data_IF_403420066285
#
_entry.id   IF_403420066285
#
_cell.length_a   1.000
_cell.length_b   1.000
_cell.length_c   1.000
_cell.angle_alpha   90.00
_cell.angle_beta   90.00
_cell.angle_gamma   90.00
#
_symmetry.space_group_name_H-M   'P 1'
#
loop_
_entity.id
_entity.type
_entity.pdbx_description
1 polymer ?
#
# COMPACT_ATOMS: atom_id res chain seq x y z
N UNK A 1 -9.91 24.52 -40.00
CA UNK A 1 -10.72 23.94 -38.28
C UNK A 1 -9.36 23.51 -37.82
N UNK A 2 -8.73 24.39 -36.99
CA UNK A 2 -7.31 24.44 -36.28
C UNK A 2 -8.17 23.72 -34.87
N UNK A 3 -7.75 22.43 -34.84
CA UNK A 3 -8.24 21.82 -33.63
C UNK A 3 -6.98 22.21 -32.81
N UNK A 4 -7.96 23.22 -31.54
CA UNK A 4 -6.85 23.60 -30.34
C UNK A 4 -6.46 22.30 -29.58
N UNK A 5 -5.19 22.53 -29.43
CA UNK A 5 -4.39 21.82 -28.42
C UNK A 5 -5.32 21.88 -27.23
N UNK A 6 -5.65 21.21 -26.74
CA UNK A 6 -6.39 20.82 -25.45
C UNK A 6 -5.68 21.24 -24.02
N UNK A 7 -4.40 20.88 -24.27
CA UNK A 7 -3.05 21.15 -23.15
C UNK A 7 -2.00 21.58 -23.96
N UNK A 8 -1.60 22.60 -23.63
CA UNK A 8 -1.14 23.89 -23.54
C UNK A 8 0.48 24.13 -23.06
N UNK A 9 0.45 23.40 -21.43
CA UNK A 9 1.11 23.64 -20.27
C UNK A 9 1.99 22.07 -20.14
N UNK A 10 3.24 22.31 -19.87
CA UNK A 10 4.29 21.17 -19.52
C UNK A 10 4.64 21.52 -18.22
N UNK A 11 4.81 20.07 -17.78
CA UNK A 11 5.31 19.76 -16.33
C UNK A 11 7.01 19.16 -16.44
N UNK A 12 8.47 19.69 -16.11
CA UNK A 12 9.11 19.01 -16.00
C UNK A 12 9.35 18.33 -15.11
N UNK A 13 10.06 16.91 -14.56
CA UNK A 13 10.59 16.36 -13.84
C UNK A 13 12.02 15.53 -13.80
N UNK A 14 13.41 16.45 -13.30
CA UNK A 14 14.62 16.07 -13.39
C UNK A 14 14.90 14.34 -12.65
N UNK A 15 15.20 13.19 -13.28
CA UNK A 15 15.39 12.36 -12.61
C UNK A 15 16.21 11.60 -12.56
N UNK A 16 16.87 10.84 -11.65
CA UNK A 16 17.95 9.67 -11.72
C UNK A 16 17.96 8.90 -12.61
N UNK A 17 19.49 8.09 -13.47
CA UNK A 17 19.09 6.82 -13.93
C UNK A 17 17.76 5.74 -13.68
N UNK A 18 17.77 5.57 -12.31
CA UNK A 18 17.47 4.26 -11.54
C UNK A 18 16.08 4.89 -11.29
N UNK A 19 15.72 5.80 -11.06
CA UNK A 19 14.28 6.59 -11.18
C UNK A 19 13.44 6.53 -12.82
N UNK A 20 13.96 6.70 -13.77
CA UNK A 20 13.79 6.68 -14.87
C UNK A 20 13.47 5.19 -15.32
N UNK A 21 14.32 4.52 -14.99
CA UNK A 21 14.51 2.72 -15.62
C UNK A 21 12.73 2.31 -14.46
N UNK A 22 13.03 2.94 -13.78
CA UNK A 22 11.58 2.56 -12.56
C UNK A 22 10.65 2.67 -13.44
N UNK A 23 10.02 4.63 -13.87
CA UNK A 23 9.08 4.74 -14.49
C UNK A 23 9.00 4.02 -15.82
N UNK A 24 10.05 3.81 -16.51
CA UNK A 24 9.44 2.77 -17.53
C UNK A 24 9.29 1.66 -17.65
N UNK A 25 9.65 0.87 -16.65
CA UNK A 25 9.07 -0.86 -15.99
C UNK A 25 7.42 -0.16 -15.55
N UNK A 26 7.14 0.50 -14.95
CA UNK A 26 5.77 0.90 -14.52
C UNK A 26 4.89 1.25 -15.73
N UNK A 27 5.37 1.77 -16.51
CA UNK A 27 4.96 2.47 -18.01
C UNK A 27 5.11 1.06 -18.74
N UNK A 28 5.45 0.21 -19.23
CA UNK A 28 5.38 -0.93 -20.07
C UNK A 28 4.77 -2.01 -19.37
N UNK A 29 4.28 -1.93 -17.81
CA UNK A 29 3.59 -2.97 -17.14
C UNK A 29 1.99 -2.40 -17.65
N UNK A 30 1.46 -0.70 -17.21
CA UNK A 30 0.37 -0.28 -17.18
C UNK A 30 -0.29 -1.00 -18.88
N UNK A 31 0.37 -0.89 -19.76
CA UNK A 31 -0.40 -1.10 -20.92
C UNK A 31 -0.67 0.07 -21.47
N UNK A 32 -0.53 1.58 -20.98
CA UNK A 32 -1.06 2.83 -21.44
C UNK A 32 -0.13 3.04 -22.87
N UNK A 33 -0.96 3.85 -23.75
CA UNK A 33 -0.51 4.35 -25.17
C UNK A 33 0.55 5.45 -24.97
N UNK A 34 0.27 6.16 -23.98
CA UNK A 34 1.51 7.22 -24.26
C UNK A 34 2.01 7.34 -22.55
N UNK A 35 3.21 7.93 -22.32
CA UNK A 35 3.90 8.01 -20.91
C UNK A 35 3.13 9.22 -20.35
N UNK A 36 2.68 9.84 -21.63
CA UNK A 36 1.72 11.45 -20.75
C UNK A 36 0.50 10.84 -20.03
N UNK A 37 -0.13 9.77 -20.69
CA UNK A 37 -1.71 9.82 -20.26
C UNK A 37 -1.07 8.80 -19.39
N UNK A 38 -0.28 7.43 -18.97
CA UNK A 38 -0.18 6.92 -17.89
C UNK A 38 0.31 7.94 -16.36
N UNK A 39 1.51 9.16 -16.79
CA UNK A 39 1.25 10.02 -15.94
C UNK A 39 0.71 10.93 -15.53
N UNK A 40 -0.33 11.49 -16.17
CA UNK A 40 -1.95 12.34 -15.72
C UNK A 40 -2.64 11.47 -14.71
N UNK A 41 -2.87 10.02 -15.59
CA UNK A 41 -3.67 9.32 -14.97
C UNK A 41 -2.94 8.87 -13.30
N UNK A 42 -2.21 8.79 -13.06
CA UNK A 42 -0.90 8.54 -12.04
C UNK A 42 -0.83 9.63 -11.48
N UNK A 43 -0.90 11.18 -11.63
CA UNK A 43 -0.41 12.51 -10.68
C UNK A 43 -2.01 12.92 -10.25
N UNK A 44 -3.20 12.33 -11.37
CA UNK A 44 -4.27 13.02 -11.56
C UNK A 44 -5.41 11.96 -10.61
N UNK A 45 -5.43 10.54 -10.87
CA UNK A 45 -6.27 9.72 -10.34
C UNK A 45 -5.58 9.34 -9.43
N UNK A 46 -4.45 9.64 -8.71
CA UNK A 46 -3.93 8.99 -7.38
C UNK A 46 -3.93 9.97 -6.56
N UNK A 47 -4.79 9.75 -5.52
CA UNK A 47 -4.66 10.37 -3.99
C UNK A 47 -3.39 10.23 -3.44
N UNK A 48 -2.40 11.60 -3.25
CA UNK A 48 -1.27 11.45 -2.80
C UNK A 48 -1.38 11.67 -1.40
N UNK A 49 -1.37 10.53 -0.52
CA UNK A 49 -1.21 10.52 0.52
C UNK A 49 -0.68 10.37 1.48
N UNK A 50 0.28 11.24 2.50
CA UNK A 50 1.56 11.04 3.04
C UNK A 50 0.89 10.59 4.15
N UNK A 51 1.06 8.74 4.61
CA UNK A 51 1.13 8.46 5.94
C UNK A 51 2.14 9.18 6.93
N UNK A 52 2.42 9.21 7.94
CA UNK A 52 3.67 9.24 8.85
C UNK A 52 4.59 8.46 8.93
N UNK A 53 5.68 8.44 9.01
CA UNK A 53 6.79 6.97 9.12
C UNK A 53 5.95 5.75 10.48
N UNK A 54 5.45 6.48 11.71
CA UNK A 54 5.32 5.93 12.50
C UNK A 54 4.28 5.17 12.76
N UNK A 55 2.81 5.79 11.92
CA UNK A 55 1.58 4.86 11.44
C UNK A 55 1.78 3.33 10.78
N UNK A 56 2.72 3.68 9.75
CA UNK A 56 3.39 2.58 8.61
C UNK A 56 3.70 1.90 9.44
N UNK A 57 4.81 1.84 10.42
CA UNK A 57 5.64 0.92 11.50
C UNK A 57 4.94 0.19 11.97
N UNK A 58 3.66 1.04 12.78
CA UNK A 58 2.62 0.26 14.03
C UNK A 58 2.08 -0.78 13.20
N UNK A 59 1.51 -0.54 11.95
CA UNK A 59 0.98 -1.82 11.32
C UNK A 59 2.13 -2.86 10.98
N UNK A 60 3.03 -2.20 10.54
CA UNK A 60 4.19 -3.42 10.42
C UNK A 60 4.48 -4.50 11.82
N UNK A 61 4.81 -3.88 12.80
CA UNK A 61 4.66 -4.39 14.40
C UNK A 61 3.16 -5.03 14.44
N UNK A 62 1.99 -5.00 14.10
CA UNK A 62 0.76 -5.78 14.79
C UNK A 62 1.43 -6.84 13.51
N UNK A 63 1.70 -6.25 12.19
CA UNK A 63 1.67 -8.10 11.43
C UNK A 63 2.80 -8.93 11.62
N UNK A 64 4.21 -8.38 12.14
CA UNK A 64 5.32 -8.98 12.83
C UNK A 64 4.56 -9.61 13.96
N UNK A 65 3.95 -9.35 14.83
CA UNK A 65 3.65 -10.12 16.01
C UNK A 65 2.51 -11.51 15.78
N UNK A 66 1.87 -10.82 14.59
CA UNK A 66 0.90 -11.76 14.87
C UNK A 66 1.69 -13.10 13.82
N UNK A 67 2.24 -12.95 13.07
CA UNK A 67 3.33 -13.86 12.34
C UNK A 67 3.75 -14.73 13.07
N UNK A 68 4.49 -13.82 14.36
CA UNK A 68 5.24 -14.56 15.17
C UNK A 68 4.47 -15.36 16.33
N UNK A 69 3.03 -14.89 16.32
CA UNK A 69 1.67 -15.75 17.30
C UNK A 69 1.90 -17.05 16.46
N UNK A 70 1.31 -17.18 15.37
CA UNK A 70 1.44 -18.06 14.46
C UNK A 70 1.93 -19.49 14.17
N UNK A 71 3.20 -18.83 14.02
CA UNK A 71 4.56 -19.49 14.04
C UNK A 71 5.11 -20.31 15.46
N UNK A 72 4.68 -19.61 16.38
CA UNK A 72 4.83 -19.97 18.29
C UNK A 72 3.61 -21.16 18.13
N UNK A 73 2.35 -20.89 17.78
CA UNK A 73 1.33 -22.13 17.54
C UNK A 73 1.25 -23.18 16.91
N UNK A 74 1.72 -23.04 15.68
CA UNK A 74 2.76 -23.92 14.66
C UNK A 74 3.89 -25.06 15.48
N UNK A 75 4.80 -24.57 15.83
CA UNK A 75 5.58 -25.14 16.78
C UNK A 75 5.60 -25.94 17.62
N UNK A 76 4.44 -25.46 18.16
CA UNK A 76 3.82 -25.80 19.52
C UNK A 76 2.80 -27.42 19.46
N UNK A 77 2.03 -26.87 18.29
CA UNK A 77 1.60 -27.99 17.54
C UNK A 77 2.19 -29.14 17.37
N UNK A 78 3.28 -28.53 16.21
CA UNK A 78 3.81 -30.00 15.57
C UNK A 78 4.85 -30.95 16.71
N UNK A 79 4.91 -29.83 18.56
CA UNK A 79 5.58 -31.23 19.47
C UNK A 79 4.30 -31.53 20.31
N UNK A 80 3.17 -30.97 20.65
CA UNK A 80 1.73 -31.32 21.67
C UNK A 80 0.76 -32.24 20.77
N UNK A 81 0.88 -31.91 19.65
CA UNK A 81 -0.35 -32.30 19.13
C UNK A 81 -1.81 -31.81 19.29
N UNK A 82 -1.51 -30.42 19.99
CA UNK A 82 -2.40 -29.58 21.23
C UNK A 82 -3.19 -28.55 20.28
N UNK A 83 -3.93 -27.74 20.10
CA UNK A 83 -4.43 -26.89 19.87
C UNK A 83 -5.21 -26.14 21.02
N UNK A 84 -4.86 -24.63 21.87
CA UNK A 84 -5.62 -24.10 22.63
C UNK A 84 -6.82 -23.16 21.79
N UNK A 85 -7.58 -23.10 22.82
CA UNK A 85 -8.29 -22.31 22.35
C UNK A 85 -7.97 -20.33 22.59
N UNK A 86 -7.57 -20.52 23.73
CA UNK A 86 -6.41 -18.91 24.28
C UNK A 86 -5.57 -18.60 22.70
N UNK A 87 -5.23 -19.74 21.97
CA UNK A 87 -4.42 -19.45 20.82
C UNK A 87 -5.27 -18.31 19.93
N UNK A 88 -6.22 -19.00 19.37
CA UNK A 88 -7.05 -18.71 18.29
C UNK A 88 -7.83 -17.12 18.94
N UNK A 89 -8.15 -17.21 20.37
CA UNK A 89 -8.22 -15.64 20.79
C UNK A 89 -7.03 -14.79 20.59
N UNK A 90 -5.99 -15.25 20.77
CA UNK A 90 -4.80 -14.32 20.78
C UNK A 90 -4.58 -13.60 19.35
N UNK A 91 -4.66 -14.84 18.08
CA UNK A 91 -4.81 -14.46 16.92
C UNK A 91 -5.79 -13.38 16.79
N UNK A 92 -6.96 -13.60 16.97
CA UNK A 92 -8.04 -12.78 16.77
C UNK A 92 -7.79 -11.46 17.12
N UNK A 93 -7.43 -11.56 18.49
CA UNK A 93 -6.96 -9.81 18.79
C UNK A 93 -6.22 -9.61 18.28
N UNK A 94 -5.25 -10.00 17.09
CA UNK A 94 -4.16 -9.59 16.68
C UNK A 94 -4.53 -8.65 15.40
N UNK A 95 -5.56 -9.77 14.97
CA UNK A 95 -6.65 -9.09 13.50
C UNK A 95 -7.21 -8.02 13.81
N UNK A 96 -7.89 -8.06 14.74
CA UNK A 96 -8.63 -7.17 14.98
C UNK A 96 -7.48 -5.72 15.23
N UNK A 97 -6.58 -5.87 15.95
CA UNK A 97 -5.93 -4.65 16.26
C UNK A 97 -5.58 -3.45 14.27
N UNK A 98 -4.70 -4.88 13.72
CA UNK A 98 -4.47 -4.70 12.75
C UNK A 98 -5.52 -3.82 11.21
N UNK A 99 -6.94 -4.84 11.31
CA UNK A 99 -8.00 -4.45 11.39
C UNK A 99 -8.48 -2.61 11.49
N UNK A 100 -8.30 -2.36 12.86
CA UNK A 100 -8.48 -1.33 13.29
C UNK A 100 -7.52 -0.04 12.24
N UNK A 101 -6.20 -0.21 12.03
CA UNK A 101 -5.22 0.46 12.00
C UNK A 101 -5.42 0.61 10.34
N UNK A 102 -6.04 -0.40 9.55
CA UNK A 102 -6.39 -0.05 7.89
C UNK A 102 -7.45 0.68 7.78
N UNK A 103 -8.89 0.52 9.01
CA UNK A 103 -10.01 1.56 8.95
C UNK A 103 -9.14 2.68 9.19
N UNK A 104 -8.47 2.89 10.08
CA UNK A 104 -8.14 4.06 10.58
C UNK A 104 -7.22 4.75 8.71
N UNK A 105 -6.29 4.26 8.73
CA UNK A 105 -5.96 4.52 7.13
C UNK A 105 -6.94 4.99 5.99
N UNK A 106 -8.11 4.14 6.13
CA UNK A 106 -8.89 4.38 5.14
C UNK A 106 -9.68 5.10 5.26
N UNK A 107 -10.41 6.01 6.33
CA UNK A 107 -10.69 6.80 6.74
C UNK A 107 -9.97 8.32 6.43
N UNK A 108 -8.42 8.37 6.97
CA UNK A 108 -7.55 9.32 6.29
C UNK A 108 -7.74 9.43 4.41
N UNK A 109 -7.69 8.15 3.39
CA UNK A 109 -7.86 8.24 2.85
C UNK A 109 -9.02 8.96 1.92
N UNK A 110 -10.42 8.25 2.89
CA UNK A 110 -11.94 9.02 2.43
C UNK A 110 -11.83 10.27 2.33
N UNK A 111 -11.24 11.18 3.32
CA UNK A 111 -11.22 12.72 3.54
C UNK A 111 -10.84 13.50 3.01
N UNK A 112 -9.61 12.82 1.98
CA UNK A 112 -8.96 13.74 0.98
C UNK A 112 -9.64 13.33 -0.11
N UNK A 113 -10.61 12.71 -0.42
CA UNK A 113 -11.39 12.06 -1.99
C UNK A 113 -11.95 13.81 -2.05
N UNK A 114 -11.96 14.39 -3.18
CA UNK A 114 -12.77 15.55 -3.27
C UNK A 114 -14.46 14.60 -4.05
#
# INVERSE_FOLDING_TARGET
MEEKIKRTRSVQVRLTQEEYDFLEQKFKLSGYKSKSEFMRIAFFDTLVVKFSTEDMQELLRLVRSISNNVNQIAVRVNSTDKVYREDMDNIMDGVERIWQQLRYFQSQLQQVKP
#
